data_IF_621665484587
#
_entry.id   IF_621665484587
#
_cell.length_a   1.000
_cell.length_b   1.000
_cell.length_c   1.000
_cell.angle_alpha   90.00
_cell.angle_beta   90.00
_cell.angle_gamma   90.00
#
_symmetry.space_group_name_H-M   'P 1'
#
loop_
_entity.id
_entity.type
_entity.pdbx_description
1 polymer ?
#
# COMPACT_ATOMS: atom_id res chain seq x y z
N UNK A 1 -19.24 -10.32 -6.01
CA UNK A 1 -18.31 -11.13 -5.87
C UNK A 1 -18.15 -11.63 -4.63
N UNK A 2 -18.63 -10.97 -3.66
CA UNK A 2 -18.53 -11.03 -1.92
C UNK A 2 -19.56 -12.49 -1.73
N UNK A 3 -20.62 -12.85 -2.74
CA UNK A 3 -21.36 -14.06 -2.79
C UNK A 3 -20.90 -15.32 -3.53
N UNK A 4 -19.89 -15.00 -4.18
CA UNK A 4 -18.95 -15.80 -5.39
C UNK A 4 -17.80 -16.85 -4.69
N UNK A 5 -17.49 -16.29 -3.55
CA UNK A 5 -16.16 -16.91 -3.08
C UNK A 5 -15.92 -17.56 -1.72
N UNK A 6 -16.66 -15.96 -0.78
CA UNK A 6 -16.78 -16.10 0.35
C UNK A 6 -17.66 -16.49 1.27
N UNK A 7 -18.67 -17.11 0.95
CA UNK A 7 -20.13 -17.33 1.27
C UNK A 7 -20.99 -18.25 0.49
N UNK A 8 -20.57 -19.20 0.47
CA UNK A 8 -21.41 -20.44 -0.37
C UNK A 8 -22.94 -20.32 -0.16
N UNK A 9 -23.21 -19.76 1.53
CA UNK A 9 -24.55 -19.91 1.92
C UNK A 9 -25.31 -18.78 1.88
N UNK A 10 -26.37 -18.40 1.32
CA UNK A 10 -26.90 -17.15 1.26
C UNK A 10 -27.62 -16.79 2.98
N UNK A 11 -27.31 -17.31 3.76
CA UNK A 11 -27.75 -17.41 5.59
C UNK A 11 -26.34 -16.95 6.38
N UNK A 12 -25.37 -16.73 5.81
CA UNK A 12 -24.75 -16.57 6.39
C UNK A 12 -24.18 -14.89 6.69
N UNK A 13 -24.59 -13.97 7.75
CA UNK A 13 -24.17 -12.50 7.81
C UNK A 13 -22.78 -11.86 7.15
N UNK A 14 -23.20 -11.36 6.35
CA UNK A 14 -21.89 -10.49 5.65
C UNK A 14 -21.19 -9.48 6.60
N UNK A 15 -20.48 -9.96 6.93
CA UNK A 15 -19.44 -8.93 8.58
C UNK A 15 -18.56 -8.09 7.44
N UNK A 16 -17.94 -7.22 8.51
CA UNK A 16 -16.81 -6.18 7.78
C UNK A 16 -15.48 -7.50 7.69
N UNK A 17 -15.70 -7.94 8.07
CA UNK A 17 -14.45 -9.36 8.23
C UNK A 17 -14.50 -10.16 7.06
N UNK A 18 -15.64 -10.59 6.89
CA UNK A 18 -15.79 -11.66 4.98
C UNK A 18 -15.48 -10.02 3.95
N UNK A 19 -16.03 -9.20 4.39
CA UNK A 19 -15.20 -8.03 3.23
C UNK A 19 -14.24 -7.99 2.90
N UNK A 20 -13.45 -7.39 4.05
CA UNK A 20 -12.35 -8.01 4.49
C UNK A 20 -11.26 -8.96 3.98
N UNK A 21 -11.09 -10.43 4.17
CA UNK A 21 -11.33 -11.00 3.63
C UNK A 21 -11.59 -11.51 2.05
N UNK A 22 -12.94 -10.64 1.67
CA UNK A 22 -12.90 -10.66 0.29
C UNK A 22 -12.22 -9.56 -0.84
N UNK A 23 -11.89 -8.56 0.13
CA UNK A 23 -10.73 -7.45 -0.53
C UNK A 23 -9.62 -8.35 -0.69
N UNK A 24 -9.41 -8.79 -0.06
CA UNK A 24 -7.42 -9.80 0.22
C UNK A 24 -7.63 -10.78 -0.80
N UNK A 25 -8.46 -11.58 -1.07
CA UNK A 25 -8.58 -12.73 -2.48
C UNK A 25 -8.51 -11.90 -4.00
N UNK A 26 -9.39 -10.13 -3.92
CA UNK A 26 -9.79 -9.66 -5.06
C UNK A 26 -7.81 -8.90 -5.13
N UNK A 27 -7.53 -7.99 -4.53
CA UNK A 27 -6.10 -7.98 -4.42
C UNK A 27 -5.12 -9.19 -4.83
N UNK A 28 -5.00 -10.22 -4.60
CA UNK A 28 -4.32 -11.48 -4.83
C UNK A 28 -4.48 -12.32 -6.17
N UNK A 29 -5.45 -11.88 -6.55
CA UNK A 29 -6.29 -12.84 -7.90
C UNK A 29 -6.10 -11.41 -8.99
N UNK A 30 -5.69 -10.37 -8.45
CA UNK A 30 -5.29 -9.22 -9.61
C UNK A 30 -3.90 -8.78 -10.32
N UNK A 31 -3.05 -10.12 -9.46
CA UNK A 31 -1.46 -9.92 -9.98
C UNK A 31 -1.05 -8.82 -11.31
N UNK A 32 -1.76 -10.00 -12.33
CA UNK A 32 -1.15 -9.17 -13.51
C UNK A 32 -1.34 -7.78 -14.28
N UNK A 33 -2.51 -7.26 -13.52
CA UNK A 33 -3.09 -5.92 -13.73
C UNK A 33 -2.76 -5.29 -12.77
N UNK A 34 -1.77 -5.76 -11.38
CA UNK A 34 -0.95 -4.87 -10.20
C UNK A 34 0.66 -4.42 -10.92
N UNK A 35 0.61 -5.65 -12.05
CA UNK A 35 2.03 -5.29 -11.77
C UNK A 35 2.11 -4.20 -13.33
N UNK A 36 1.39 -4.17 -14.06
CA UNK A 36 1.12 -3.02 -15.34
C UNK A 36 0.48 -1.61 -14.47
N UNK A 37 0.05 -1.80 -13.14
CA UNK A 37 -0.60 -0.65 -12.13
C UNK A 37 1.04 -0.31 -11.95
N UNK A 38 1.82 -0.98 -11.44
CA UNK A 38 2.86 -0.95 -10.46
C UNK A 38 3.89 -0.02 -11.57
N UNK A 39 4.39 -0.27 -12.81
CA UNK A 39 4.88 0.45 -14.17
C UNK A 39 4.53 1.93 -14.28
N UNK A 40 3.20 1.94 -14.01
CA UNK A 40 2.78 3.59 -14.26
C UNK A 40 2.78 4.43 -12.84
N UNK A 41 2.79 3.56 -11.49
CA UNK A 41 3.17 4.29 -10.51
C UNK A 41 4.45 4.71 -10.51
N UNK A 42 5.14 4.21 -10.94
CA UNK A 42 7.05 4.67 -11.26
C UNK A 42 7.18 5.82 -11.74
N UNK A 43 5.93 6.32 -13.00
CA UNK A 43 6.30 7.65 -13.74
C UNK A 43 5.96 8.88 -13.03
N UNK A 44 6.93 9.79 -13.12
CA UNK A 44 7.22 11.20 -12.67
C UNK A 44 5.95 11.92 -12.49
N UNK A 45 5.45 11.69 -14.09
CA UNK A 45 3.92 12.38 -13.41
C UNK A 45 2.80 12.18 -12.70
N UNK A 46 2.88 10.64 -12.52
CA UNK A 46 2.12 9.98 -11.87
C UNK A 46 2.72 9.80 -9.93
N UNK A 47 4.04 9.95 -10.00
CA UNK A 47 4.39 10.07 -8.61
C UNK A 47 4.44 11.34 -8.10
N UNK A 48 4.41 12.41 -8.71
CA UNK A 48 4.18 14.00 -8.51
C UNK A 48 2.48 14.40 -8.21
N UNK A 49 1.65 13.36 -7.97
CA UNK A 49 0.28 13.81 -7.37
C UNK A 49 0.25 12.83 -6.74
N UNK A 50 0.72 11.36 -7.14
CA UNK A 50 -0.06 9.98 -5.78
C UNK A 50 0.93 10.32 -4.48
N UNK A 51 2.23 10.38 -4.37
CA UNK A 51 2.83 10.52 -3.24
C UNK A 51 2.23 11.54 -2.26
N UNK A 52 1.94 12.84 -2.60
CA UNK A 52 1.38 14.05 -1.83
C UNK A 52 0.41 13.45 -1.15
N UNK A 53 -0.86 12.92 -2.02
CA UNK A 53 -2.01 12.74 -1.98
C UNK A 53 -1.98 11.29 -0.71
N UNK A 54 -0.82 10.48 -0.60
CA UNK A 54 -0.60 8.73 -0.36
C UNK A 54 0.18 9.64 1.41
N UNK A 55 0.83 10.84 1.21
CA UNK A 55 1.18 11.41 2.35
C UNK A 55 0.42 12.13 3.54
N UNK A 56 -0.70 12.41 2.64
CA UNK A 56 -2.01 13.46 3.27
C UNK A 56 -1.36 14.68 3.61
N UNK A 57 -0.46 15.18 2.27
CA UNK A 57 -0.08 16.51 1.99
C UNK A 57 -0.91 17.28 0.90
N UNK A 58 -1.18 18.93 0.42
CA UNK A 58 -1.40 19.63 -0.32
C UNK A 58 -0.73 19.86 -1.56
N UNK A 59 -1.55 18.98 -2.72
CA UNK A 59 -0.97 18.77 -4.07
C UNK A 59 -0.53 20.23 -4.41
N UNK A 60 1.01 19.66 -5.17
CA UNK A 60 1.84 21.18 -5.26
C UNK A 60 1.22 21.38 -6.76
N UNK A 61 1.74 22.53 -7.09
CA UNK A 61 1.04 22.90 -8.57
C UNK A 61 1.68 21.83 -9.49
N UNK A 62 0.37 21.07 -9.77
CA UNK A 62 1.02 20.07 -11.18
C UNK A 62 -0.02 20.39 -12.30
N UNK A 63 0.60 19.91 -13.47
CA UNK A 63 0.07 20.29 -14.73
C UNK A 63 -0.99 19.66 -14.85
N UNK A 64 -1.68 20.27 -15.89
CA UNK A 64 -2.98 19.77 -15.99
C UNK A 64 -3.61 18.88 -16.35
N UNK A 65 -2.49 18.60 -17.53
CA UNK A 65 -2.37 17.32 -18.48
C UNK A 65 -2.07 15.92 -17.37
N UNK A 66 -1.54 16.29 -16.59
CA UNK A 66 -0.96 15.34 -15.33
C UNK A 66 -2.18 14.72 -14.87
N UNK A 67 -3.13 15.57 -13.89
CA UNK A 67 -3.44 15.59 -12.95
C UNK A 67 -5.20 14.63 -13.97
N UNK A 68 -5.34 15.42 -15.55
CA UNK A 68 -6.23 14.52 -16.12
C UNK A 68 -5.88 13.27 -16.61
N UNK A 69 -4.79 12.85 -16.90
CA UNK A 69 -4.08 11.63 -16.90
C UNK A 69 -4.50 10.63 -15.90
N UNK A 70 -4.14 10.86 -14.70
CA UNK A 70 -4.53 10.15 -13.20
C UNK A 70 -6.11 10.38 -12.92
N UNK A 71 -7.04 11.11 -13.69
CA UNK A 71 -8.64 10.94 -13.22
C UNK A 71 -8.49 10.03 -14.88
N UNK A 72 -8.23 10.00 -15.88
CA UNK A 72 -8.76 9.05 -17.09
C UNK A 72 -8.38 7.45 -16.73
N UNK A 73 -7.21 7.54 -15.86
CA UNK A 73 -6.59 6.24 -15.43
C UNK A 73 -7.46 5.60 -14.38
N UNK A 74 -8.26 6.60 -13.93
CA UNK A 74 -9.08 6.10 -12.63
C UNK A 74 -8.33 5.57 -11.41
N UNK A 75 -7.30 6.40 -11.02
CA UNK A 75 -6.28 6.77 -10.12
C UNK A 75 -6.99 7.01 -8.99
N UNK A 76 -7.26 8.77 -9.26
CA UNK A 76 -7.78 9.45 -8.76
C UNK A 76 -9.18 10.10 -8.88
N UNK A 77 -10.11 10.23 -8.39
CA UNK A 77 -11.14 11.59 -8.38
C UNK A 77 -11.21 12.52 -7.90
N UNK A 78 -11.75 13.50 -8.38
CA UNK A 78 -11.95 15.18 -7.60
C UNK A 78 -13.26 14.73 -5.97
N UNK A 79 -12.65 15.45 -5.07
CA UNK A 79 -13.39 15.46 -4.22
C UNK A 79 -14.11 16.57 -4.19
N UNK A 80 -15.53 16.00 -3.56
CA UNK A 80 -16.78 17.01 -3.47
C UNK A 80 -16.03 18.28 -2.66
N UNK A 81 -15.09 18.01 -1.55
CA UNK A 81 -14.36 18.73 -0.61
C UNK A 81 -13.44 19.59 -1.38
N UNK A 82 -13.14 19.46 -2.66
CA UNK A 82 -12.00 20.13 -3.32
C UNK A 82 -10.99 19.32 -3.05
N UNK A 83 -10.29 19.33 -4.38
CA UNK A 83 -8.89 18.82 -4.77
C UNK A 83 -9.12 16.98 -5.32
N UNK A 84 -7.71 16.23 -5.58
CA UNK A 84 -7.58 14.71 -6.11
C UNK A 84 -7.68 14.21 -4.38
N UNK A 85 -8.36 12.81 -4.35
CA UNK A 85 -8.26 11.50 -3.89
C UNK A 85 -8.66 10.86 -4.28
N UNK A 86 -7.90 9.71 -3.96
CA UNK A 86 -7.88 7.95 -4.15
C UNK A 86 -9.11 7.78 -4.97
N UNK A 87 -9.26 7.20 -5.98
CA UNK A 87 -10.81 6.98 -6.64
C UNK A 87 -11.50 5.51 -5.75
N UNK A 88 -10.71 4.69 -5.81
CA UNK A 88 -10.99 3.30 -4.93
C UNK A 88 -10.18 3.16 -3.92
N UNK A 89 -10.81 2.72 -2.89
CA UNK A 89 -10.60 2.74 -1.16
C UNK A 89 -9.17 1.61 -1.36
N UNK A 90 -9.47 0.69 -2.02
CA UNK A 90 -8.57 -0.96 -2.78
C UNK A 90 -7.35 -0.12 -3.28
N UNK A 91 -6.74 0.88 -4.07
CA UNK A 91 -5.64 1.03 -4.13
C UNK A 91 -5.25 1.97 -3.09
N UNK A 92 -5.70 2.16 -1.79
CA UNK A 92 -4.95 2.98 -1.21
C UNK A 92 -4.09 1.79 -0.23
N UNK A 93 -4.41 0.19 -0.56
CA UNK A 93 -3.81 -0.28 0.26
C UNK A 93 -2.83 -1.19 -0.67
N UNK A 94 -3.75 -1.23 -2.19
CA UNK A 94 -2.69 -2.09 -3.15
C UNK A 94 -1.14 -0.76 -3.78
N UNK A 95 -1.28 0.03 -3.68
CA UNK A 95 -0.22 0.95 -4.47
C UNK A 95 0.84 0.75 -3.29
N UNK A 96 0.60 1.00 -1.99
CA UNK A 96 1.62 0.55 -0.49
C UNK A 96 2.45 -0.66 -1.00
N UNK A 97 1.53 -2.21 -1.16
CA UNK A 97 1.99 -3.31 -1.03
C UNK A 97 3.10 -3.27 -2.63
N UNK A 98 2.60 -3.04 -3.60
CA UNK A 98 3.23 -2.87 -4.99
C UNK A 98 4.28 -1.79 -5.27
N UNK A 99 4.47 -1.01 -4.30
CA UNK A 99 5.73 0.02 -4.27
C UNK A 99 6.44 -0.68 -3.02
N UNK A 100 6.55 -1.46 -2.50
CA UNK A 100 6.91 -2.27 -1.62
C UNK A 100 7.55 -3.44 -1.88
N UNK A 101 7.10 -3.92 -2.92
CA UNK A 101 8.08 -5.10 -3.20
C UNK A 101 9.23 -5.27 -3.94
N UNK A 102 9.50 -4.23 -4.13
CA UNK A 102 10.92 -3.54 -5.09
C UNK A 102 12.33 -3.69 -3.82
N UNK A 103 11.49 -3.31 -2.67
CA UNK A 103 12.28 -3.40 -1.57
C UNK A 103 12.51 -4.62 -0.97
N UNK A 104 11.47 -5.73 -0.55
CA UNK A 104 10.95 -6.84 0.25
C UNK A 104 12.14 -7.79 -0.55
N UNK A 105 12.25 -7.93 -1.95
CA UNK A 105 13.11 -8.22 -2.54
C UNK A 105 14.86 -8.09 -1.83
N UNK A 106 15.09 -6.70 -1.77
CA UNK A 106 16.31 -6.04 -0.91
C UNK A 106 16.74 -6.58 0.46
N UNK A 107 15.63 -6.81 1.09
CA UNK A 107 15.56 -6.86 2.89
C UNK A 107 16.29 -8.39 2.86
N UNK A 108 16.87 -8.49 3.61
CA UNK A 108 17.36 -9.98 4.45
C UNK A 108 16.43 -10.67 5.44
N UNK A 109 16.28 -11.78 5.07
CA UNK A 109 15.19 -12.65 6.15
C UNK A 109 15.23 -12.48 7.27
N UNK A 110 14.14 -11.80 7.90
CA UNK A 110 13.66 -11.34 9.48
C UNK A 110 12.54 -12.38 10.59
N UNK A 111 13.35 -13.08 10.83
CA UNK A 111 12.59 -13.87 11.88
C UNK A 111 11.35 -13.27 12.67
N UNK A 112 10.18 -12.93 13.02
CA UNK A 112 9.55 -12.53 13.62
C UNK A 112 9.43 -12.80 15.28
N UNK A 113 10.49 -11.43 15.93
CA UNK A 113 10.67 -11.58 17.25
C UNK A 113 9.58 -10.83 18.05
N UNK A 114 8.61 -10.10 17.43
CA UNK A 114 7.68 -9.15 17.82
C UNK A 114 6.23 -10.17 17.97
N UNK A 115 6.15 -11.12 18.40
CA UNK A 115 5.14 -11.97 18.73
C UNK A 115 5.30 -12.45 20.19
N UNK A 116 4.08 -12.92 20.57
CA UNK A 116 4.54 -13.07 22.36
C UNK A 116 4.15 -14.42 21.89
N UNK A 117 4.14 -15.23 23.18
CA UNK A 117 4.16 -16.47 23.27
C UNK A 117 2.99 -17.38 23.00
N UNK A 118 1.83 -16.20 22.68
CA UNK A 118 0.35 -16.79 22.35
C UNK A 118 -0.08 -16.04 20.98
N UNK A 119 1.08 -15.95 20.65
CA UNK A 119 1.26 -15.73 18.77
C UNK A 119 0.64 -14.15 18.94
N UNK A 120 -0.07 -13.39 19.99
CA UNK A 120 -0.67 -11.74 19.67
C UNK A 120 0.66 -11.03 19.38
N UNK A 121 0.66 -10.48 18.58
CA UNK A 121 1.59 -8.48 18.06
C UNK A 121 2.13 -8.03 19.95
N UNK A 122 3.16 -7.85 19.86
CA UNK A 122 3.66 -7.36 20.83
C UNK A 122 4.41 -5.88 20.24
N UNK A 123 3.49 -4.84 19.95
CA UNK A 123 3.71 -3.65 19.39
C UNK A 123 5.11 -2.37 20.04
N UNK A 124 5.74 -3.26 21.12
CA UNK A 124 6.83 -2.75 21.61
C UNK A 124 7.93 -3.31 20.72
N UNK A 125 7.67 -4.89 20.87
CA UNK A 125 8.72 -5.36 20.40
C UNK A 125 8.86 -5.48 19.33
N UNK A 126 8.43 -5.19 18.00
CA UNK A 126 7.57 -4.49 16.79
C UNK A 126 8.58 -3.14 16.52
N UNK A 127 7.99 -2.77 17.46
CA UNK A 127 8.93 -0.84 16.95
C UNK A 127 10.20 -1.05 17.44
N UNK A 128 10.93 -1.56 18.25
CA UNK A 128 11.86 -2.19 18.24
C UNK A 128 12.90 -2.50 17.80
N UNK A 129 12.15 -3.28 17.31
CA UNK A 129 13.00 -4.52 15.54
C UNK A 129 12.43 -3.75 14.55
N UNK A 130 12.21 -3.13 13.99
CA UNK A 130 11.88 -2.03 13.34
C UNK A 130 12.73 -0.82 13.00
N UNK A 131 13.07 -0.26 14.39
CA UNK A 131 13.85 0.67 14.59
C UNK A 131 15.71 0.12 14.71
N UNK A 132 15.93 -1.11 14.91
CA UNK A 132 16.68 -1.99 14.88
C UNK A 132 16.99 -1.61 13.35
N UNK A 133 16.68 -2.76 12.68
CA UNK A 133 16.11 -3.11 10.90
C UNK A 133 16.51 -1.18 10.19
N UNK A 134 15.63 -0.30 10.69
CA UNK A 134 15.83 1.00 10.07
C UNK A 134 17.18 1.57 10.67
N UNK A 135 17.45 1.52 11.47
CA UNK A 135 18.89 1.87 11.40
C UNK A 135 20.07 1.38 10.90
N UNK A 136 19.99 -0.05 10.46
CA UNK A 136 20.78 -0.81 9.73
C UNK A 136 20.32 -0.99 8.08
N UNK A 137 19.45 -0.63 7.41
CA UNK A 137 18.81 -0.46 6.49
C UNK A 137 17.89 0.37 5.91
N UNK A 138 17.92 1.65 6.63
CA UNK A 138 17.28 2.48 6.17
C UNK A 138 17.36 3.16 5.66
N UNK A 139 18.36 3.89 5.07
CA UNK A 139 19.13 4.94 4.50
C UNK A 139 19.45 4.40 2.94
N UNK A 140 19.45 3.19 2.57
CA UNK A 140 19.81 2.54 1.76
C UNK A 140 18.26 2.15 0.46
N UNK A 141 17.50 1.74 1.92
CA UNK A 141 16.23 1.81 1.56
C UNK A 141 15.43 2.99 1.07
N UNK A 142 16.03 4.21 1.64
CA UNK A 142 15.54 5.57 1.45
C UNK A 142 15.52 6.09 0.25
N UNK A 143 16.80 6.14 -0.14
CA UNK A 143 18.00 6.26 -1.83
C UNK A 143 17.03 5.16 -2.79
N UNK A 144 16.54 4.23 -2.56
CA UNK A 144 15.75 3.07 -3.59
C UNK A 144 14.40 3.45 -3.98
N UNK A 145 14.01 3.80 -2.70
CA UNK A 145 12.29 3.85 -2.61
C UNK A 145 11.68 5.39 -3.79
N UNK A 146 11.20 4.67 -4.63
CA UNK A 146 10.61 5.75 -5.67
C UNK A 146 9.59 6.60 -5.04
N UNK A 147 9.17 6.53 -4.07
CA UNK A 147 8.79 7.33 -3.38
C UNK A 147 9.08 8.14 -2.18
N UNK A 148 10.23 8.56 -1.65
CA UNK A 148 10.45 9.50 -0.96
C UNK A 148 9.56 9.74 0.60
N UNK A 149 8.63 10.49 0.39
CA UNK A 149 7.88 11.13 1.50
C UNK A 149 6.83 10.25 2.23
N UNK A 150 6.58 9.34 1.77
CA UNK A 150 6.19 8.02 2.48
C UNK A 150 7.29 6.87 2.57
N UNK A 151 8.09 6.89 1.79
CA UNK A 151 9.20 5.58 2.23
C UNK A 151 9.31 4.85 3.57
N UNK A 152 9.05 5.39 4.72
CA UNK A 152 9.05 4.88 6.17
C UNK A 152 7.58 4.09 6.05
N UNK A 153 7.09 4.72 5.89
CA UNK A 153 5.39 3.70 5.65
C UNK A 153 5.55 3.07 4.50
N UNK A 154 5.97 3.10 3.46
CA UNK A 154 6.40 1.72 2.41
C UNK A 154 7.12 0.45 2.73
N UNK A 155 8.34 1.29 3.78
CA UNK A 155 9.37 -0.21 4.46
C UNK A 155 8.99 -0.59 5.78
N UNK A 156 7.87 -0.25 6.58
CA UNK A 156 7.46 -0.56 7.58
C UNK A 156 6.32 -1.64 7.28
N UNK A 157 5.48 -1.06 5.80
CA UNK A 157 4.25 -2.15 5.22
C UNK A 157 4.91 -3.65 4.83
N UNK A 158 6.43 -3.27 4.15
CA UNK A 158 7.35 -4.52 3.64
C UNK A 158 7.74 -5.06 5.13
N UNK A 159 8.43 -4.66 6.18
CA UNK A 159 8.74 -5.50 6.96
C UNK A 159 7.76 -5.68 7.60
N UNK A 160 6.36 -5.31 8.06
CA UNK A 160 5.54 -6.30 8.94
C UNK A 160 4.38 -7.81 7.46
N UNK A 161 4.83 -7.54 5.88
CA UNK A 161 4.16 -8.73 5.04
C UNK A 161 4.45 -9.93 5.52
N UNK A 162 6.06 -10.15 5.99
CA UNK A 162 7.02 -11.12 5.70
C UNK A 162 6.87 -12.05 7.14
N UNK A 163 5.58 -11.41 7.63
CA UNK A 163 5.39 -12.63 9.13
C UNK A 163 4.63 -13.79 8.70
#
# INVERSE_FOLDING_TARGET
QATQVLVQDVNEPITAEVINQAKEILIQRQDTHLDSLAERLREERVKAIIEPILAGEDLPDTPEDDRRFLLDLGLVKRSPLGGLTIANPIYQEVIPRVLSQGSQDSLPQIQPTWLNTDNSLNPQALLNAFLEFWRQHGEPLLKSAPYHEIAPHLVLMAFLHRV
#
